data_IF_044664633950
#
_entry.id   IF_044664633950
#
_cell.length_a   1.000
_cell.length_b   1.000
_cell.length_c   1.000
_cell.angle_alpha   90.00
_cell.angle_beta   90.00
_cell.angle_gamma   90.00
#
_symmetry.space_group_name_H-M   'P 1'
#
loop_
_entity.id
_entity.type
_entity.pdbx_description
1 polymer ?
#
# COMPACT_ATOMS: atom_id res chain seq x y z
N UNK A 1 16.91 10.71 -0.89
CA UNK A 1 16.06 10.14 -2.27
C UNK A 1 14.34 10.58 -1.84
N UNK A 2 13.59 11.62 -1.89
CA UNK A 2 12.45 12.09 -2.01
C UNK A 2 11.66 11.35 -2.26
N UNK A 3 11.37 10.89 -3.17
CA UNK A 3 10.31 10.44 -4.02
C UNK A 3 10.61 8.61 -3.51
N UNK A 4 11.43 8.06 -3.74
CA UNK A 4 11.83 6.78 -4.25
C UNK A 4 12.30 5.77 -2.84
N UNK A 5 11.86 4.70 -2.07
CA UNK A 5 12.52 4.26 -1.05
C UNK A 5 12.62 2.77 -1.22
N UNK A 6 13.31 2.15 -0.33
CA UNK A 6 13.91 0.85 -0.50
C UNK A 6 14.59 0.90 -1.58
N UNK A 7 15.20 -0.31 -2.18
CA UNK A 7 14.03 -1.33 -2.34
C UNK A 7 14.11 -2.54 -1.25
N UNK A 8 12.76 -3.00 -1.03
CA UNK A 8 12.59 -3.56 0.51
C UNK A 8 11.65 -5.22 0.25
N UNK A 9 11.82 -6.17 1.03
CA UNK A 9 11.28 -7.78 0.85
C UNK A 9 9.52 -7.06 1.45
N UNK A 10 8.89 -6.88 0.30
CA UNK A 10 8.05 -7.10 0.26
C UNK A 10 6.92 -8.33 0.71
N UNK A 11 5.66 -7.97 1.29
CA UNK A 11 4.98 -9.47 1.58
C UNK A 11 3.99 -10.24 0.93
N UNK A 12 4.67 -9.23 -0.07
CA UNK A 12 3.30 -9.95 -1.94
C UNK A 12 4.25 -10.11 -3.03
N UNK A 13 5.29 -9.03 -2.80
CA UNK A 13 5.69 -8.90 -4.28
C UNK A 13 7.27 -9.31 -4.27
N UNK A 14 7.66 -9.92 -3.70
CA UNK A 14 8.94 -9.82 -3.19
C UNK A 14 9.56 -9.29 -3.51
N UNK A 15 10.99 -8.65 -3.81
CA UNK A 15 12.16 -7.72 -3.49
C UNK A 15 11.42 -5.96 -4.47
N UNK A 16 10.83 -5.08 -3.95
CA UNK A 16 10.06 -3.98 -4.59
C UNK A 16 10.62 -2.56 -4.19
N UNK A 17 11.11 -1.61 -5.36
CA UNK A 17 11.01 -0.42 -4.91
C UNK A 17 9.44 0.62 -4.58
N UNK A 18 9.98 1.01 -3.60
CA UNK A 18 8.36 1.77 -3.67
C UNK A 18 8.32 3.18 -4.90
N UNK A 19 7.52 4.05 -5.08
CA UNK A 19 7.47 5.39 -5.87
C UNK A 19 6.46 5.94 -4.97
N UNK A 20 6.80 7.11 -4.40
CA UNK A 20 6.09 7.66 -3.23
C UNK A 20 5.52 8.71 -4.36
N UNK A 21 3.99 9.33 -4.95
CA UNK A 21 3.93 9.94 -5.80
C UNK A 21 3.80 11.06 -4.53
N UNK A 22 3.01 10.83 -3.58
CA UNK A 22 2.39 11.69 -2.22
C UNK A 22 2.93 11.81 -0.94
N UNK A 23 4.34 11.89 -0.71
CA UNK A 23 4.47 11.87 0.66
C UNK A 23 4.25 12.48 1.80
N UNK A 24 3.33 12.96 1.53
CA UNK A 24 2.47 13.93 2.33
C UNK A 24 1.14 13.24 2.30
N UNK A 25 0.45 12.96 3.57
CA UNK A 25 -0.90 12.10 3.71
C UNK A 25 -2.09 12.95 2.87
N UNK A 26 -2.07 12.76 1.41
CA UNK A 26 -3.07 13.47 0.91
C UNK A 26 -3.85 12.28 -0.05
N UNK A 27 -5.22 11.97 0.80
CA UNK A 27 -6.28 11.41 -0.09
C UNK A 27 -7.18 11.70 0.22
N UNK A 28 -7.93 10.90 -0.27
CA UNK A 28 -9.81 10.94 -0.51
C UNK A 28 -10.39 10.01 0.24
N UNK A 29 -9.54 9.55 0.70
CA UNK A 29 -9.90 8.72 1.95
C UNK A 29 -9.52 9.24 3.43
N UNK A 30 -10.06 8.50 5.08
CA UNK A 30 -9.64 9.30 6.18
C UNK A 30 -10.13 7.87 7.16
N UNK A 31 -9.43 6.94 6.71
CA UNK A 31 -9.59 5.07 6.73
C UNK A 31 -9.15 5.03 8.51
N UNK A 32 -9.84 4.25 9.28
CA UNK A 32 -9.87 4.21 10.35
C UNK A 32 -8.61 3.45 10.74
N UNK A 33 -8.17 2.40 9.92
CA UNK A 33 -7.28 1.58 10.09
C UNK A 33 -5.53 2.23 9.19
N UNK A 34 -5.48 3.24 8.67
CA UNK A 34 -4.66 3.90 7.79
C UNK A 34 -3.41 3.96 8.62
N UNK A 35 -2.18 3.22 8.74
CA UNK A 35 -0.89 3.12 9.18
C UNK A 35 -0.63 3.90 9.28
N UNK A 36 -0.36 5.28 8.05
CA UNK A 36 0.28 6.36 8.17
C UNK A 36 -0.34 7.28 8.92
N UNK A 37 -1.69 7.29 9.59
CA UNK A 37 -2.16 8.00 10.26
C UNK A 37 -3.54 8.67 9.71
N UNK A 38 -3.94 9.81 10.33
CA UNK A 38 -4.74 11.19 9.96
C UNK A 38 -4.58 11.62 8.81
N UNK A 39 -5.69 11.59 8.17
CA UNK A 39 -5.31 12.21 6.54
C UNK A 39 -5.14 14.04 6.63
N UNK A 40 -4.09 14.41 6.61
CA UNK A 40 -3.93 15.82 6.39
C UNK A 40 -4.62 16.49 5.35
N UNK A 41 -4.83 16.20 4.12
CA UNK A 41 -5.24 17.08 3.16
C UNK A 41 -6.64 15.84 2.40
N UNK A 42 -7.69 15.71 2.81
CA UNK A 42 -8.81 15.14 2.07
C UNK A 42 -9.09 15.78 0.91
N UNK A 43 -9.37 15.32 0.03
CA UNK A 43 -9.23 15.77 -1.40
C UNK A 43 -9.43 14.94 -2.59
N UNK A 44 -10.28 15.07 -3.60
CA UNK A 44 -10.43 14.45 -4.97
C UNK A 44 -9.55 15.24 -6.02
N UNK A 45 -9.59 15.98 -5.96
CA UNK A 45 -8.37 16.78 -6.43
C UNK A 45 -7.35 16.27 -7.05
N UNK A 46 -7.62 15.81 -8.70
CA UNK A 46 -6.24 15.20 -9.05
C UNK A 46 -4.97 16.49 -9.91
N UNK A 47 -3.93 16.14 -9.46
CA UNK A 47 -3.26 17.90 -9.61
C UNK A 47 -1.49 16.68 -9.75
N UNK A 48 -0.51 17.39 -9.89
CA UNK A 48 0.35 17.51 -9.89
C UNK A 48 1.35 17.70 -8.03
N UNK A 49 1.28 17.07 -7.34
CA UNK A 49 1.53 16.92 -6.16
C UNK A 49 2.95 17.04 -5.65
N UNK A 50 3.66 16.22 -6.41
CA UNK A 50 5.17 16.49 -6.48
C UNK A 50 5.56 16.87 -7.72
N UNK A 51 6.81 17.13 -8.37
CA UNK A 51 6.88 17.42 -9.58
C UNK A 51 7.45 15.81 -10.08
N UNK A 52 6.69 15.61 -11.36
CA UNK A 52 6.51 14.66 -12.02
C UNK A 52 8.15 13.89 -12.46
N UNK A 53 8.68 15.13 -13.48
CA UNK A 53 10.27 14.91 -13.59
C UNK A 53 10.88 14.80 -13.15
N UNK A 54 11.19 15.28 -11.64
CA UNK A 54 11.63 14.94 -10.57
C UNK A 54 11.67 13.66 -10.11
N UNK A 55 10.75 13.03 -10.28
CA UNK A 55 10.40 11.77 -9.61
C UNK A 55 10.88 10.76 -10.97
N UNK A 56 10.91 11.04 -11.94
CA UNK A 56 11.61 10.47 -13.06
C UNK A 56 12.98 10.14 -13.44
N UNK A 57 13.49 11.69 -12.73
CA UNK A 57 15.15 12.18 -12.82
C UNK A 57 15.45 11.09 -11.67
N UNK A 58 15.04 11.38 -10.16
CA UNK A 58 15.60 9.94 -9.08
C UNK A 58 14.99 8.65 -9.42
N UNK A 59 14.05 8.16 -10.60
CA UNK A 59 14.14 6.66 -11.19
C UNK A 59 15.34 6.87 -11.82
N UNK A 60 15.54 7.51 -13.41
CA UNK A 60 16.40 7.44 -13.44
C UNK A 60 18.16 7.46 -13.08
N UNK A 61 18.47 7.85 -12.13
CA UNK A 61 19.45 7.93 -11.04
C UNK A 61 19.53 6.23 -10.79
N UNK A 62 18.45 5.95 -9.78
CA UNK A 62 18.27 4.76 -9.73
C UNK A 62 18.22 3.33 -10.59
N UNK A 63 18.22 3.22 -11.89
CA UNK A 63 17.96 2.77 -12.93
C UNK A 63 19.24 2.28 -13.30
N UNK A 64 20.37 3.36 -13.28
CA UNK A 64 21.29 3.65 -14.04
C UNK A 64 22.45 2.94 -12.87
N UNK A 65 21.82 3.15 -11.51
CA UNK A 65 23.03 2.10 -10.06
C UNK A 65 22.10 0.64 -10.24
N UNK A 66 21.30 0.76 -10.07
CA UNK A 66 20.99 -1.38 -11.04
C UNK A 66 21.82 -1.99 -12.24
N UNK A 67 21.36 -0.96 -13.37
CA UNK A 67 21.91 -1.10 -14.69
C UNK A 67 23.75 -1.43 -14.55
N UNK A 68 24.32 -0.56 -13.24
CA UNK A 68 26.10 -0.76 -13.08
C UNK A 68 25.63 -1.94 -12.36
N UNK A 69 25.19 -2.30 -11.77
CA UNK A 69 25.30 -3.79 -10.80
C UNK A 69 25.40 -3.22 -9.24
N UNK A 70 25.19 -1.83 -8.86
CA UNK A 70 25.65 -1.47 -7.82
C UNK A 70 24.58 -1.66 -6.85
N UNK A 71 22.87 -1.60 -7.09
CA UNK A 71 21.93 -2.00 -6.45
C UNK A 71 21.30 -3.18 -7.50
N UNK A 72 20.84 -3.83 -6.59
CA UNK A 72 20.08 -5.32 -6.58
C UNK A 72 18.98 -4.83 -7.68
N UNK A 73 18.47 -5.58 -8.59
CA UNK A 73 17.54 -5.48 -9.72
C UNK A 73 16.49 -5.88 -8.84
N UNK A 74 15.13 -4.56 -8.29
CA UNK A 74 14.06 -5.35 -8.03
C UNK A 74 12.80 -6.30 -8.54
N UNK A 75 12.20 -7.19 -8.22
CA UNK A 75 11.17 -7.94 -8.46
C UNK A 75 10.10 -6.73 -9.12
N UNK A 76 9.74 -6.02 -8.50
CA UNK A 76 8.76 -4.75 -8.75
C UNK A 76 8.94 -3.48 -8.49
N UNK A 77 8.74 -2.50 -9.24
CA UNK A 77 8.65 -1.15 -8.88
C UNK A 77 7.37 -0.95 -8.25
N UNK A 78 7.06 -0.47 -7.22
CA UNK A 78 5.32 -0.25 -7.22
C UNK A 78 5.12 1.38 -6.35
N UNK A 79 3.76 1.45 -7.62
CA UNK A 79 3.49 2.78 -7.35
C UNK A 79 2.90 2.99 -6.01
N UNK A 80 2.85 4.01 -4.96
CA UNK A 80 2.19 4.09 -4.19
C UNK A 80 2.28 5.35 -3.39
N UNK A 81 1.76 5.64 -2.25
CA UNK A 81 1.78 6.84 -1.98
C UNK A 81 1.58 6.51 -0.27
N UNK A 82 1.81 7.73 0.49
CA UNK A 82 1.81 7.99 1.85
C UNK A 82 -0.01 8.62 1.69
N UNK A 83 -0.87 8.66 0.94
CA UNK A 83 -1.90 8.83 0.62
C UNK A 83 -2.43 7.90 -0.64
N UNK A 84 -3.17 8.69 -1.55
CA UNK A 84 -3.75 8.07 -2.61
C UNK A 84 -3.36 8.00 -4.06
N UNK A 85 -2.21 7.50 -4.23
CA UNK A 85 -1.33 7.56 -5.71
C UNK A 85 -1.90 8.16 -6.94
N UNK A 86 -3.43 7.62 -7.06
CA UNK A 86 -4.60 8.11 -8.15
C UNK A 86 -4.67 9.34 -8.64
N UNK A 87 -4.59 10.07 -7.55
CA UNK A 87 -4.59 11.37 -7.18
C UNK A 87 -3.46 12.10 -8.39
N UNK A 88 -2.33 11.95 -8.21
CA UNK A 88 -1.17 12.21 -9.34
C UNK A 88 -1.39 12.06 -10.43
N UNK A 89 -1.63 13.64 -11.10
CA UNK A 89 -1.83 13.57 -12.58
C UNK A 89 -0.53 13.04 -13.59
N UNK A 90 0.14 13.22 -12.97
CA UNK A 90 1.92 12.53 -13.59
C UNK A 90 1.78 11.02 -13.43
N UNK A 91 0.41 10.22 -12.67
CA UNK A 91 0.90 8.80 -12.33
C UNK A 91 1.27 7.75 -13.74
N UNK A 92 0.48 8.08 -14.86
CA UNK A 92 0.58 7.77 -16.03
C UNK A 92 1.90 7.89 -16.70
N UNK A 93 2.47 9.18 -16.65
CA UNK A 93 3.43 9.28 -17.34
C UNK A 93 4.80 8.44 -16.77
N UNK A 94 4.83 7.97 -15.43
CA UNK A 94 5.56 7.71 -14.61
C UNK A 94 5.82 6.41 -14.80
N UNK A 95 4.48 5.79 -14.92
CA UNK A 95 4.35 4.23 -15.28
C UNK A 95 4.85 4.04 -16.82
N UNK A 96 4.61 4.98 -17.41
CA UNK A 96 5.24 4.47 -19.39
C UNK A 96 6.61 5.25 -19.10
N UNK A 97 6.96 5.93 -18.41
CA UNK A 97 8.69 6.18 -17.80
C UNK A 97 9.34 4.69 -17.71
N UNK A 98 8.78 4.27 -16.48
CA UNK A 98 9.43 2.77 -16.21
C UNK A 98 9.30 1.65 -17.19
N UNK A 99 7.92 1.15 -17.64
CA UNK A 99 8.42 0.54 -19.10
C UNK A 99 9.25 0.38 -20.56
N UNK A 100 8.92 2.06 -20.50
CA UNK A 100 9.85 2.38 -21.36
C UNK A 100 11.68 2.43 -21.60
N UNK A 101 11.95 2.31 -20.17
CA UNK A 101 13.65 2.03 -19.84
C UNK A 101 14.14 0.61 -19.27
N UNK A 102 12.65 0.02 -18.70
CA UNK A 102 12.97 -1.23 -17.97
C UNK A 102 11.69 -2.57 -18.44
N UNK A 103 12.18 -3.74 -18.01
CA UNK A 103 11.55 -4.78 -18.47
C UNK A 103 10.87 -5.10 -17.03
N UNK A 104 11.07 -4.27 -16.20
CA UNK A 104 10.62 -4.05 -14.54
C UNK A 104 8.53 -4.80 -14.43
N UNK A 105 8.75 -5.10 -13.77
CA UNK A 105 6.88 -4.94 -13.47
C UNK A 105 6.73 -3.99 -11.99
N UNK A 106 5.50 -3.27 -13.05
CA UNK A 106 5.04 -2.32 -12.23
C UNK A 106 3.90 -2.18 -11.55
N UNK A 107 3.42 -2.58 -10.18
CA UNK A 107 2.31 -2.40 -9.48
C UNK A 107 1.87 -0.91 -9.08
N UNK A 108 0.88 -1.01 -8.64
CA UNK A 108 0.29 0.17 -8.10
C UNK A 108 -1.04 0.23 -7.23
N UNK A 109 -0.29 0.37 -5.92
CA UNK A 109 -1.14 0.25 -4.81
C UNK A 109 -2.67 1.39 -4.80
N UNK A 110 -3.51 0.99 -4.94
CA UNK A 110 -4.98 2.49 -4.67
C UNK A 110 -6.24 1.99 -3.94
N UNK A 111 -6.91 2.68 -3.38
CA UNK A 111 -7.93 2.63 -2.35
C UNK A 111 -9.35 2.49 -3.63
N UNK A 112 -8.77 2.60 -4.70
CA UNK A 112 -9.99 1.93 -5.98
C UNK A 112 -10.97 3.39 -6.17
N UNK A 113 -10.93 4.34 -5.78
CA UNK A 113 -12.03 5.50 -5.64
C UNK A 113 -12.08 5.81 -6.19
N UNK A 114 -11.09 6.15 -7.44
CA UNK A 114 -11.24 7.05 -8.78
C UNK A 114 -11.46 6.13 -9.80
N UNK A 115 -11.57 4.90 -9.56
CA UNK A 115 -11.82 4.09 -11.08
C UNK A 115 -13.08 4.41 -12.03
N UNK A 116 -13.89 5.10 -11.23
CA UNK A 116 -14.93 5.51 -12.40
C UNK A 116 -14.08 7.08 -13.03
N UNK A 117 -13.06 7.16 -12.93
CA UNK A 117 -12.46 8.23 -13.94
C UNK A 117 -11.94 7.68 -14.97
N UNK A 118 -12.13 7.55 -16.46
CA UNK A 118 -11.75 7.03 -17.46
C UNK A 118 -10.19 7.59 -17.57
N UNK A 119 -9.64 8.39 -17.70
CA UNK A 119 -8.45 9.21 -17.26
C UNK A 119 -7.50 8.48 -16.34
N UNK A 120 -7.81 8.37 -15.33
CA UNK A 120 -7.47 7.17 -14.21
C UNK A 120 -6.83 5.98 -15.09
N UNK A 121 -8.46 5.56 -15.49
CA UNK A 121 -8.07 3.96 -16.49
C UNK A 121 -6.92 3.64 -16.97
N UNK A 122 -7.36 4.87 -18.03
CA UNK A 122 -5.97 5.16 -19.28
C UNK A 122 -4.89 5.05 -18.61
N UNK A 123 -4.43 5.57 -17.44
CA UNK A 123 -3.20 5.74 -17.18
C UNK A 123 -2.84 5.19 -16.25
N UNK A 124 -3.52 3.94 -15.87
CA UNK A 124 -2.76 2.45 -15.34
C UNK A 124 -2.52 1.59 -16.27
N UNK A 125 -3.24 1.58 -17.19
CA UNK A 125 -3.44 0.58 -18.26
C UNK A 125 -1.56 0.24 -19.02
N UNK A 126 -1.08 0.84 -18.40
CA UNK A 126 0.61 0.42 -19.04
C UNK A 126 1.27 -0.33 -17.98
N UNK A 127 0.61 -0.49 -16.14
CA UNK A 127 0.69 -1.04 -15.37
C UNK A 127 0.72 -2.95 -15.86
N UNK A 128 1.70 -3.68 -14.74
CA UNK A 128 1.46 -4.92 -15.04
C UNK A 128 0.33 -5.59 -13.77
N UNK A 129 0.07 -4.78 -12.46
CA UNK A 129 -0.41 -5.16 -11.37
C UNK A 129 -1.17 -4.09 -10.87
N UNK A 130 -2.26 -4.09 -10.73
CA UNK A 130 -3.12 -3.13 -9.96
C UNK A 130 -3.83 -3.97 -8.30
N UNK A 131 -3.62 -3.22 -7.27
CA UNK A 131 -3.74 -3.71 -6.21
C UNK A 131 -5.11 -2.87 -5.50
N UNK A 132 -5.99 -2.52 -6.13
CA UNK A 132 -7.39 -1.70 -5.87
C UNK A 132 -7.78 -2.47 -4.10
N UNK A 133 -8.18 -1.03 -3.25
CA UNK A 133 -8.93 -1.82 -1.93
C UNK A 133 -10.38 -1.34 -2.40
N UNK A 134 -10.93 -2.61 -1.90
CA UNK A 134 -12.80 -2.24 -1.35
C UNK A 134 -13.01 -2.84 0.05
N UNK A 135 -12.25 -2.04 0.80
CA UNK A 135 -12.89 -2.79 2.44
C UNK A 135 -14.26 -3.13 2.99
N UNK A 136 -15.45 -2.73 2.06
CA UNK A 136 -16.83 -2.44 2.41
C UNK A 136 -17.84 -2.12 0.61
N UNK A 137 -18.38 -2.99 0.01
CA UNK A 137 -19.25 -2.94 -0.33
C UNK A 137 -21.00 -2.71 0.04
N UNK A 138 -20.55 -1.99 1.39
CA UNK A 138 -22.46 -1.59 1.58
C UNK A 138 -21.70 -0.39 1.79
N UNK A 139 -22.89 0.38 1.85
CA UNK A 139 -22.07 2.10 1.76
C UNK A 139 -22.17 2.70 3.62
N UNK A 140 -22.98 2.28 4.28
CA UNK A 140 -23.06 2.73 6.21
C UNK A 140 -21.33 2.19 6.56
N UNK A 141 -20.54 0.90 6.59
CA UNK A 141 -19.72 0.45 6.69
C UNK A 141 -18.61 1.15 6.08
N UNK A 142 -19.12 1.19 4.47
CA UNK A 142 -18.01 1.76 3.57
C UNK A 142 -17.35 3.48 4.37
N UNK A 143 -18.50 4.10 4.67
CA UNK A 143 -18.36 5.35 5.38
C UNK A 143 -17.63 4.97 6.98
N UNK A 144 -18.32 4.37 7.40
CA UNK A 144 -17.29 4.02 8.59
C UNK A 144 -16.13 3.96 8.80
N UNK A 145 -15.72 2.32 7.51
CA UNK A 145 -14.59 2.25 7.85
C UNK A 145 -13.24 3.18 6.93
N UNK A 146 -13.20 3.60 5.71
CA UNK A 146 -12.78 4.15 5.07
C UNK A 146 -13.06 5.99 4.95
N UNK A 147 -14.11 6.42 5.30
CA UNK A 147 -14.42 7.80 5.32
C UNK A 147 -14.04 8.76 4.03
N UNK A 148 -14.87 8.26 2.95
CA UNK A 148 -14.48 9.15 2.19
C UNK A 148 -14.98 10.54 1.78
N UNK A 149 -14.00 11.16 1.24
CA UNK A 149 -14.32 12.81 0.74
C UNK A 149 -15.48 12.91 0.49
N UNK A 150 -16.10 14.15 0.65
CA UNK A 150 -17.64 14.05 0.35
C UNK A 150 -17.50 14.17 -1.20
N UNK A 151 -16.59 14.53 -1.95
CA UNK A 151 -16.29 14.72 -3.13
C UNK A 151 -16.20 13.49 -4.29
N UNK A 152 -15.61 12.28 -2.97
CA UNK A 152 -15.79 10.99 -3.77
C UNK A 152 -16.87 10.88 -5.10
N UNK A 153 -16.80 9.78 -6.03
CA UNK A 153 -18.08 9.07 -6.33
C UNK A 153 -18.71 8.37 -5.56
N UNK A 154 -20.13 7.22 -5.86
CA UNK A 154 -20.55 6.64 -5.35
C UNK A 154 -20.26 5.50 -5.50
N UNK A 155 -20.31 5.12 -4.01
CA UNK A 155 -19.64 3.46 -3.92
C UNK A 155 -20.20 2.10 -5.11
N UNK A 156 -21.24 2.57 -5.84
CA UNK A 156 -21.76 1.81 -6.42
C UNK A 156 -20.85 2.27 -8.16
N UNK A 157 -20.43 3.84 -8.35
CA UNK A 157 -20.02 4.13 -9.04
C UNK A 157 -18.55 3.47 -9.15
N UNK A 158 -18.03 3.78 -8.09
CA UNK A 158 -16.26 3.27 -7.43
C UNK A 158 -16.37 1.65 -7.79
N UNK A 159 -16.84 1.03 -7.46
CA UNK A 159 -16.97 -0.54 -7.89
C UNK A 159 -17.48 -0.91 -9.48
N UNK A 160 -18.19 -0.46 -9.99
CA UNK A 160 -18.67 -0.60 -11.38
C UNK A 160 -17.24 0.31 -12.39
N UNK A 161 -16.56 0.99 -12.05
CA UNK A 161 -15.46 1.98 -12.46
C UNK A 161 -14.22 0.82 -12.37
N UNK A 162 -14.42 0.03 -11.14
CA UNK A 162 -13.32 -1.39 -11.24
C UNK A 162 -13.67 -2.35 -11.95
N UNK A 163 -14.96 -2.89 -12.04
CA UNK A 163 -15.32 -3.57 -12.65
C UNK A 163 -15.01 -3.65 -14.54
N UNK A 164 -15.83 -2.25 -14.89
CA UNK A 164 -14.88 -1.54 -16.01
C UNK A 164 -13.75 -1.99 -16.46
N UNK A 165 -12.66 -1.19 -15.95
CA UNK A 165 -11.56 -1.26 -15.89
C UNK A 165 -10.78 -2.97 -15.65
N UNK A 166 -11.23 -4.01 -15.08
CA UNK A 166 -11.25 -5.77 -14.83
C UNK A 166 -10.98 -6.51 -16.33
N UNK A 167 -12.46 -5.36 -17.21
CA UNK A 167 -12.08 -6.18 -18.49
C UNK A 167 -11.35 -5.08 -19.57
N UNK A 168 -10.94 -3.87 -19.07
CA UNK A 168 -10.14 -3.61 -19.63
C UNK A 168 -8.35 -3.78 -20.02
N UNK A 169 -7.90 -3.86 -18.96
CA UNK A 169 -7.09 -4.52 -17.98
C UNK A 169 -5.89 -5.24 -18.67
N UNK A 170 -5.42 -5.41 -19.22
CA UNK A 170 -4.27 -6.67 -20.06
C UNK A 170 -3.51 -7.08 -18.57
N UNK A 171 -3.59 -6.89 -17.45
CA UNK A 171 -1.98 -7.33 -16.23
C UNK A 171 -3.52 -8.02 -15.50
N UNK A 172 -2.62 -8.17 -14.10
CA UNK A 172 -3.61 -9.03 -13.23
C UNK A 172 -3.84 -7.90 -12.11
N UNK A 173 -5.22 -8.20 -11.49
CA UNK A 173 -5.95 -7.85 -10.88
C UNK A 173 -6.02 -8.05 -9.11
N UNK A 174 -5.55 -8.12 -8.46
CA UNK A 174 -5.54 -8.14 -6.87
C UNK A 174 -6.69 -7.11 -5.89
N UNK A 175 -7.84 -7.67 -5.67
CA UNK A 175 -8.51 -6.96 -4.81
C UNK A 175 -8.11 -7.36 -2.94
N UNK A 176 -7.61 -6.32 -2.91
CA UNK A 176 -7.46 -6.10 -1.05
C UNK A 176 -8.46 -5.70 -0.42
N UNK A 177 -8.94 -6.50 0.73
CA UNK A 177 -10.17 -6.42 1.70
C UNK A 177 -9.43 -6.57 3.08
N UNK A 178 -9.74 -5.26 3.42
CA UNK A 178 -8.83 -4.98 4.93
C UNK A 178 -10.35 -5.36 6.14
N UNK A 179 -10.38 -6.11 6.70
CA UNK A 179 -11.61 -6.02 7.69
C UNK A 179 -11.12 -5.77 9.25
N UNK A 180 -12.31 -4.98 9.91
CA UNK A 180 -12.02 -3.94 11.22
C UNK A 180 -12.96 -5.07 11.66
N UNK A 181 -12.93 -5.74 12.76
CA UNK A 181 -13.45 -6.13 13.97
C UNK A 181 -14.94 -5.82 13.85
N UNK A 182 -15.73 -6.04 14.26
CA UNK A 182 -17.55 -5.23 14.48
C UNK A 182 -17.49 -4.24 13.71
N UNK A 183 -16.48 -3.78 12.67
CA UNK A 183 -17.63 -2.63 11.41
C UNK A 183 -17.43 -2.52 10.13
N UNK A 184 -16.96 -3.91 9.86
CA UNK A 184 -17.23 -4.06 8.62
C UNK A 184 -17.06 -5.65 8.31
N UNK A 185 -17.33 -6.50 9.37
CA UNK A 185 -17.11 -8.06 9.16
C UNK A 185 -18.78 -8.79 9.69
N UNK A 186 -19.50 -7.74 9.16
CA UNK A 186 -21.32 -8.09 9.19
C UNK A 186 -21.18 -9.19 8.26
N UNK A 187 -22.55 -9.89 8.34
CA UNK A 187 -23.39 -10.73 7.43
C UNK A 187 -23.84 -9.87 6.12
N UNK A 188 -24.44 -8.81 6.28
CA UNK A 188 -24.96 -7.68 5.30
C UNK A 188 -23.58 -7.37 4.38
N UNK A 189 -22.76 -7.17 4.97
CA UNK A 189 -21.10 -6.42 4.47
C UNK A 189 -20.66 -7.60 3.39
N UNK A 190 -20.18 -8.74 4.07
CA UNK A 190 -20.03 -9.64 3.17
C UNK A 190 -20.86 -10.06 2.27
N UNK A 191 -22.12 -9.94 2.22
CA UNK A 191 -22.81 -10.34 1.08
C UNK A 191 -22.51 -9.21 0.33
N UNK A 192 -22.70 -8.35 0.28
CA UNK A 192 -22.37 -7.08 -0.46
C UNK A 192 -21.15 -7.14 -0.72
N UNK A 193 -20.12 -7.56 0.04
CA UNK A 193 -18.58 -7.48 -0.75
C UNK A 193 -18.78 -8.63 -1.55
N UNK A 194 -19.34 -10.08 -1.17
CA UNK A 194 -19.83 -11.08 -2.25
C UNK A 194 -20.04 -10.70 -3.74
N UNK A 195 -21.18 -10.33 -3.81
CA UNK A 195 -22.03 -9.08 -4.69
C UNK A 195 -20.75 -8.40 -5.71
N UNK A 196 -20.15 -7.65 -5.45
CA UNK A 196 -18.95 -6.34 -5.80
C UNK A 196 -17.60 -7.40 -6.22
N UNK A 197 -17.30 -8.36 -5.64
CA UNK A 197 -15.94 -9.41 -6.09
C UNK A 197 -16.34 -10.17 -7.42
N UNK A 198 -18.06 -10.58 -7.21
CA UNK A 198 -18.49 -11.33 -8.39
C UNK A 198 -18.59 -10.11 -9.39
N UNK A 199 -18.95 -9.13 -9.55
CA UNK A 199 -18.67 -8.01 -10.45
C UNK A 199 -17.14 -7.60 -11.06
N UNK A 200 -16.86 -7.08 -9.92
CA UNK A 200 -15.00 -6.81 -10.57
C UNK A 200 -14.24 -8.26 -10.98
N UNK A 201 -14.56 -9.53 -10.41
CA UNK A 201 -14.01 -10.13 -11.12
C UNK A 201 -12.61 -10.55 -11.14
N UNK A 202 -11.57 -10.00 -9.89
CA UNK A 202 -10.49 -9.33 -9.65
C UNK A 202 -9.70 -11.41 -9.78
N UNK A 203 -8.62 -11.57 -10.45
CA UNK A 203 -7.39 -12.30 -10.12
C UNK A 203 -7.30 -13.07 -9.21
N UNK A 204 -6.96 -11.83 -8.14
CA UNK A 204 -7.31 -12.74 -6.68
C UNK A 204 -7.60 -11.76 -5.72
N UNK A 205 -8.65 -12.47 -4.49
CA UNK A 205 -8.70 -11.45 -3.62
C UNK A 205 -7.77 -11.59 -2.12
N UNK A 206 -6.96 -10.85 -2.03
CA UNK A 206 -6.71 -10.52 -0.64
C UNK A 206 -7.41 -10.01 0.37
N UNK A 207 -7.84 -10.90 1.25
CA UNK A 207 -8.29 -10.81 2.68
C UNK A 207 -6.55 -10.27 3.98
N UNK A 208 -6.96 -9.27 4.06
CA UNK A 208 -6.11 -8.55 5.41
C UNK A 208 -7.11 -7.70 7.35
N UNK A 209 -6.19 -7.85 7.42
CA UNK A 209 -6.91 -7.21 8.90
C UNK A 209 -5.78 -6.08 9.66
N UNK A 210 -6.10 -5.36 10.74
CA UNK A 210 -5.48 -4.64 11.58
C UNK A 210 -4.59 -5.16 12.28
N UNK A 211 -2.78 -5.40 11.22
CA UNK A 211 -1.88 -5.60 11.83
C UNK A 211 -0.99 -5.15 12.66
N UNK A 212 -1.53 -3.59 12.27
CA UNK A 212 -0.39 -2.83 12.61
C UNK A 212 -1.49 -2.00 13.53
N UNK A 213 -0.24 -0.75 14.53
CA UNK A 213 -0.90 0.30 15.00
C UNK A 213 -1.71 1.47 13.58
N UNK A 214 -3.13 1.40 14.08
CA UNK A 214 -3.98 1.82 13.69
C UNK A 214 -4.09 3.70 13.62
N UNK A 215 -4.35 4.10 13.12
CA UNK A 215 -5.13 5.91 12.91
C UNK A 215 -5.90 5.81 14.51
N UNK A 216 -6.94 5.00 14.48
CA UNK A 216 -8.17 4.82 15.84
C UNK A 216 -7.61 4.00 16.30
N UNK A 217 -7.55 3.37 17.50
CA UNK A 217 -7.79 2.77 18.40
C UNK A 217 -8.19 1.82 18.16
N UNK A 218 -10.03 2.34 18.40
CA UNK A 218 -10.70 1.64 17.71
C UNK A 218 -10.75 0.47 16.44
N UNK A 219 -10.10 0.83 15.93
CA UNK A 219 -9.88 -0.18 14.62
C UNK A 219 -9.25 -1.44 15.19
N UNK A 220 -9.45 -2.38 15.06
CA UNK A 220 -8.76 -3.86 15.88
C UNK A 220 -8.75 -5.02 15.04
N UNK A 221 -8.01 -5.78 15.11
CA UNK A 221 -7.72 -6.95 14.06
C UNK A 221 -8.78 -8.08 14.32
N UNK A 222 -9.11 -8.90 13.65
CA UNK A 222 -9.96 -10.38 13.09
C UNK A 222 -9.12 -10.91 13.83
N UNK A 223 -9.85 -11.94 14.05
CA UNK A 223 -9.44 -13.41 14.90
C UNK A 223 -9.43 -13.87 13.34
N UNK A 224 -7.79 -14.92 13.75
CA UNK A 224 -7.79 -15.86 12.29
C UNK A 224 -8.87 -16.93 11.85
N UNK A 225 -9.40 -17.73 12.62
CA UNK A 225 -10.69 -18.13 12.53
C UNK A 225 -11.83 -17.50 11.84
N UNK A 226 -11.79 -16.21 12.20
CA UNK A 226 -12.46 -15.52 11.76
C UNK A 226 -12.34 -15.16 9.86
N UNK A 227 -11.06 -14.75 9.88
CA UNK A 227 -10.89 -14.77 8.47
C UNK A 227 -10.93 -15.81 7.63
N UNK A 228 -10.05 -16.76 7.80
CA UNK A 228 -10.55 -18.73 7.48
C UNK A 228 -12.03 -18.69 6.77
N UNK A 229 -13.14 -18.37 7.90
CA UNK A 229 -14.26 -18.36 7.78
C UNK A 229 -14.79 -17.96 6.90
N UNK A 230 -14.71 -16.63 6.56
CA UNK A 230 -14.44 -15.60 5.68
C UNK A 230 -14.48 -15.94 4.20
N UNK A 231 -13.07 -16.41 4.16
CA UNK A 231 -12.10 -16.49 3.03
C UNK A 231 -12.81 -18.00 2.22
N UNK A 232 -13.42 -18.84 3.40
CA UNK A 232 -14.41 -19.92 2.96
C UNK A 232 -15.43 -19.53 2.07
N UNK A 233 -16.37 -18.37 2.22
CA UNK A 233 -17.24 -17.25 2.07
C UNK A 233 -17.08 -17.47 0.92
N UNK A 234 -16.36 -16.83 0.02
CA UNK A 234 -16.26 -16.76 -1.64
C UNK A 234 -16.06 -17.82 -2.22
N UNK A 235 -16.60 -17.82 -3.39
CA UNK A 235 -16.46 -18.42 -4.37
C UNK A 235 -15.78 -18.10 -5.75
N UNK A 236 -15.01 -18.60 -6.66
CA UNK A 236 -14.77 -18.63 -7.92
C UNK A 236 -13.54 -17.03 -8.00
N UNK A 237 -13.27 -17.18 -6.81
CA UNK A 237 -11.57 -16.08 -7.26
C UNK A 237 -10.72 -17.17 -6.03
N UNK A 238 -9.91 -17.00 -6.20
CA UNK A 238 -8.84 -17.39 -5.49
C UNK A 238 -8.23 -16.51 -4.49
N UNK A 239 -8.65 -17.04 -3.21
CA UNK A 239 -8.42 -16.17 -2.01
C UNK A 239 -7.07 -16.54 -1.11
N UNK A 240 -6.84 -15.42 -0.70
CA UNK A 240 -5.66 -15.66 0.42
C UNK A 240 -5.63 -14.85 1.82
N UNK A 241 -4.89 -14.94 2.60
CA UNK A 241 -5.17 -13.93 3.90
C UNK A 241 -3.92 -13.22 3.98
N UNK A 242 -3.41 -12.58 3.63
CA UNK A 242 -2.43 -11.31 3.61
C UNK A 242 -1.86 -10.81 5.45
N UNK A 243 -2.67 -11.59 6.12
CA UNK A 243 -2.11 -10.65 7.84
C UNK A 243 -0.64 -11.06 8.26
N UNK A 244 0.59 -11.42 7.51
CA UNK A 244 2.09 -11.95 8.13
C UNK A 244 2.99 -11.98 6.94
N UNK A 245 4.28 -11.84 7.21
CA UNK A 245 5.27 -11.77 6.53
C UNK A 245 5.62 -13.31 6.07
N UNK A 246 5.88 -13.46 5.18
CA UNK A 246 6.73 -14.66 4.59
C UNK A 246 7.93 -14.76 4.84
N UNK A 247 8.82 -16.01 6.03
CA UNK A 247 9.86 -16.00 6.05
C UNK A 247 10.89 -16.02 4.75
N UNK A 248 11.70 -15.28 4.68
CA UNK A 248 13.40 -15.13 4.18
C UNK A 248 14.15 -13.56 3.67
N UNK A 249 15.02 -14.08 3.81
CA UNK A 249 16.80 -13.44 2.82
C UNK A 249 17.03 -12.32 3.65
N UNK A 250 18.39 -12.53 4.09
CA UNK A 250 19.22 -11.39 4.61
C UNK A 250 19.72 -10.96 3.37
N UNK A 251 20.47 -9.30 3.71
CA UNK A 251 21.20 -8.96 2.76
C UNK A 251 22.67 -8.35 3.36
N UNK A 252 23.57 -8.47 2.75
CA UNK A 252 24.86 -8.12 3.48
C UNK A 252 24.14 -6.09 3.57
N UNK A 253 25.02 -5.66 4.68
CA UNK A 253 24.85 -4.52 5.50
C UNK A 253 25.56 -3.49 4.02
N UNK A 254 24.96 -2.18 4.24
CA UNK A 254 24.61 -1.19 3.68
C UNK A 254 25.58 0.18 4.69
N UNK A 255 25.86 0.78 4.22
CA UNK A 255 26.58 2.48 4.93
C UNK A 255 25.50 3.16 4.74
N UNK A 256 24.17 3.31 4.16
CA UNK A 256 22.80 3.70 4.09
C UNK A 256 21.67 3.46 4.95
N UNK A 257 22.31 2.03 5.81
CA UNK A 257 21.16 1.54 6.31
C UNK A 257 20.34 2.67 7.18
N UNK A 258 20.44 3.36 8.03
CA UNK A 258 20.16 4.85 8.91
C UNK A 258 19.17 5.35 8.57
N UNK A 259 19.41 5.61 6.94
CA UNK A 259 18.26 6.50 6.40
C UNK A 259 17.32 5.82 5.62
N UNK A 260 17.80 4.65 4.95
CA UNK A 260 16.55 3.65 4.79
C UNK A 260 15.72 3.01 5.65
N UNK A 261 15.94 3.05 7.26
CA UNK A 261 15.29 2.57 8.32
C UNK A 261 14.48 3.79 8.66
N UNK A 262 14.72 5.02 9.10
CA UNK A 262 14.22 6.26 9.28
C UNK A 262 12.78 6.26 8.16
N UNK A 263 13.36 6.46 6.50
CA UNK A 263 12.29 6.85 5.51
C UNK A 263 11.15 5.53 5.96
N UNK A 264 11.46 4.14 5.75
CA UNK A 264 10.39 2.87 6.29
C UNK A 264 9.24 3.37 7.49
N UNK A 265 10.27 4.35 8.70
CA UNK A 265 9.02 4.26 9.74
C UNK A 265 8.69 5.70 9.84
N UNK A 266 9.31 6.63 8.76
CA UNK A 266 8.23 7.84 7.95
C UNK A 266 6.71 7.60 7.87
N UNK A 267 6.77 6.42 6.65
CA UNK A 267 5.32 5.23 6.00
C UNK A 267 4.54 5.01 6.87
N UNK A 268 5.28 4.35 7.67
CA UNK A 268 4.37 3.06 8.74
C UNK A 268 5.14 2.65 10.21
N UNK A 269 4.22 2.27 11.01
CA UNK A 269 5.17 1.86 12.27
C UNK A 269 5.85 0.25 11.87
N UNK A 270 6.76 0.06 12.20
CA UNK A 270 7.46 -0.94 11.90
C UNK A 270 7.64 -1.67 13.39
N UNK A 271 7.57 -3.22 13.35
CA UNK A 271 8.43 -3.67 14.78
C UNK A 271 9.57 -4.15 14.51
N UNK A 272 10.79 -4.75 15.03
CA UNK A 272 12.03 -4.89 15.13
C UNK A 272 12.36 -6.13 13.89
N UNK A 273 11.16 -6.77 14.04
CA UNK A 273 11.58 -7.99 13.30
C UNK A 273 10.97 -7.34 11.59
N UNK A 274 10.00 -6.30 11.58
CA UNK A 274 9.62 -6.35 10.25
C UNK A 274 10.54 -5.02 9.70
N UNK A 275 11.56 -4.63 10.46
CA UNK A 275 12.52 -3.86 9.59
C UNK A 275 13.79 -4.84 9.26
N UNK A 276 14.15 -5.94 9.74
CA UNK A 276 14.89 -7.08 9.68
C UNK A 276 14.70 -7.98 8.52
N UNK A 277 13.20 -8.08 8.33
CA UNK A 277 12.96 -8.54 6.92
C UNK A 277 12.64 -8.03 5.97
N UNK A 278 11.91 -6.58 5.90
CA UNK A 278 12.03 -5.97 4.62
C UNK A 278 13.43 -5.60 4.31
N UNK A 279 14.56 -5.08 5.43
CA UNK A 279 15.82 -4.39 5.09
C UNK A 279 16.73 -5.54 4.54
N UNK A 280 16.21 -7.00 4.85
CA UNK A 280 17.69 -8.00 4.89
C UNK A 280 18.39 -7.59 6.30
N UNK A 281 18.41 -7.17 6.96
CA UNK A 281 19.35 -6.34 7.97
C UNK A 281 19.40 -7.53 9.26
N UNK A 282 20.80 -7.83 9.78
CA UNK A 282 20.64 -8.49 10.99
C UNK A 282 20.63 -7.84 11.90
N UNK A 283 19.82 -8.40 13.07
CA UNK A 283 19.16 -8.32 14.12
C UNK A 283 19.69 -6.84 14.91
N UNK A 284 21.22 -7.66 14.90
CA UNK A 284 22.18 -6.63 15.64
C UNK A 284 22.37 -4.83 15.55
N UNK A 285 22.42 -5.04 14.19
CA UNK A 285 22.56 -4.06 13.49
C UNK A 285 21.25 -2.79 13.68
N UNK A 286 20.28 -3.50 13.29
CA UNK A 286 19.09 -2.69 13.67
C UNK A 286 18.98 -2.24 15.23
N UNK A 287 18.73 -3.30 15.94
CA UNK A 287 19.04 -2.41 17.10
C UNK A 287 19.69 -0.97 17.41
N UNK A 288 21.09 -1.54 16.69
CA UNK A 288 22.06 -0.38 16.99
C UNK A 288 21.40 0.89 16.42
N UNK A 289 20.96 1.27 15.03
CA UNK A 289 20.20 2.20 14.66
C UNK A 289 19.04 2.43 15.50
N UNK A 290 18.07 2.02 15.61
CA UNK A 290 17.19 1.92 16.42
C UNK A 290 17.28 2.98 17.89
N UNK A 291 18.22 2.20 18.09
CA UNK A 291 19.10 3.11 19.46
C UNK A 291 19.13 4.55 19.21
N UNK A 292 19.95 4.74 18.07
CA UNK A 292 20.76 6.01 17.76
C UNK A 292 19.83 7.03 17.64
N UNK A 293 18.60 6.36 16.82
CA UNK A 293 17.28 7.15 16.39
C UNK A 293 16.15 7.47 17.62
N UNK A 294 16.36 6.67 18.69
CA UNK A 294 15.49 6.89 19.59
C UNK A 294 16.13 7.79 20.44
N UNK A 295 17.82 8.19 20.50
CA UNK A 295 18.27 8.84 21.43
C UNK A 295 17.87 10.27 20.91
N UNK A 296 18.03 10.16 19.56
CA UNK A 296 17.76 11.78 18.75
C UNK A 296 16.47 12.03 18.83
N UNK A 297 15.24 11.91 19.58
CA UNK A 297 14.18 11.52 19.59
C UNK A 297 13.57 11.75 18.05
N UNK A 298 13.76 11.16 17.16
CA UNK A 298 13.63 10.92 15.61
C UNK A 298 12.65 10.00 15.24
N UNK A 299 12.81 9.20 16.50
CA UNK A 299 11.44 8.02 16.35
C UNK A 299 10.90 7.70 17.90
N UNK A 300 9.81 7.37 17.65
CA UNK A 300 8.63 6.49 19.36
C UNK A 300 8.27 5.29 18.91
N UNK A 301 8.09 4.84 20.28
CA UNK A 301 8.02 3.48 20.46
C UNK A 301 6.47 3.30 20.30
N UNK A 302 5.69 2.08 20.44
CA UNK A 302 4.47 1.94 20.35
C UNK A 302 4.06 0.64 21.06
N UNK A 303 3.22 0.00 22.17
CA UNK A 303 3.21 -1.54 22.14
C UNK A 303 2.07 -1.66 21.61
N UNK A 304 1.63 -2.36 20.76
CA UNK A 304 0.17 -2.80 19.93
C UNK A 304 0.24 -4.12 20.06
N UNK A 305 -1.05 -5.04 20.22
CA UNK A 305 -1.04 -5.95 20.17
C UNK A 305 0.19 -7.42 21.14
N UNK A 306 0.80 -6.78 21.98
CA UNK A 306 1.85 -7.07 22.47
C UNK A 306 3.19 -6.78 22.15
N UNK A 307 3.01 -6.61 20.68
CA UNK A 307 4.54 -6.13 20.04
C UNK A 307 4.95 -4.54 20.38
N UNK A 308 6.21 -4.07 20.38
CA UNK A 308 6.85 -3.27 20.40
C UNK A 308 6.39 -2.72 18.55
N UNK A 309 6.47 -1.46 18.53
CA UNK A 309 6.49 -0.97 16.74
C UNK A 309 7.06 0.26 17.48
N UNK A 310 8.00 0.90 16.45
CA UNK A 310 8.71 2.13 15.85
C UNK A 310 8.14 2.51 14.95
N UNK A 311 8.14 4.36 14.91
CA UNK A 311 7.72 4.88 13.89
C UNK A 311 8.31 6.60 13.99
N UNK A 312 8.02 7.42 13.05
CA UNK A 312 9.06 8.65 12.88
C UNK A 312 7.88 9.44 13.79
N UNK A 313 8.91 10.23 14.55
CA UNK A 313 8.32 11.52 15.29
C UNK A 313 7.73 12.72 14.52
N UNK A 314 8.78 12.78 12.99
CA UNK A 314 8.47 13.55 12.36
C UNK A 314 7.21 13.26 10.83
N UNK A 315 6.17 13.84 11.19
CA UNK A 315 5.04 13.72 9.93
C UNK A 315 5.41 14.97 8.89
#
# INVERSE_FOLDING_TARGET
MGYLFGPVNSRRLGLSLGVDLLPAKICNYDCLYCEVGKTLRLTCDRREYVPTRAVIAELKDYLAEVTSGRLARPDYITITASGEPTLHAGIGEVIRFIKSETDFQVAVLTNGSTFADLQVRLDLLAADLIIPSLDSARLESFVEVNRPAPCCVSLEEMIGGLADFGEEFGGEVWLEVLLVKDVNDGAADLEQLRAAVALIKPDRLQLNTVVRPPAEDRAKPMEQGRLLEIARSFSGTFVEIIAEFPENRFRKEREAAGYEIFEMLQRRPCTHQDICQALGMEPSAVTKIINELSETARIRETIYDGRTYYQSTKR
#
